data_IF_245886788998
#
_entry.id   IF_245886788998
#
_cell.length_a   1.000
_cell.length_b   1.000
_cell.length_c   1.000
_cell.angle_alpha   90.00
_cell.angle_beta   90.00
_cell.angle_gamma   90.00
#
_symmetry.space_group_name_H-M   'P 1'
#
loop_
_entity.id
_entity.type
_entity.pdbx_description
1 polymer ?
#
# COMPACT_ATOMS: atom_id res chain seq x y z
N UNK A 1 -10.46 -18.38 -14.41
CA UNK A 1 -9.32 -18.02 -13.76
C UNK A 1 -8.95 -19.34 -12.88
N UNK A 2 -7.73 -19.65 -12.29
CA UNK A 2 -7.49 -20.48 -11.40
C UNK A 2 -7.88 -20.20 -10.11
N UNK A 3 -8.11 -20.84 -9.41
CA UNK A 3 -8.70 -20.68 -7.59
C UNK A 3 -7.18 -19.45 -6.97
N UNK A 4 -6.31 -20.07 -6.94
CA UNK A 4 -4.99 -19.64 -6.91
C UNK A 4 -4.87 -18.69 -7.15
N UNK A 5 -4.85 -17.69 -8.81
CA UNK A 5 -5.18 -16.94 -8.68
C UNK A 5 -5.78 -15.66 -8.62
N UNK A 6 -7.17 -16.28 -8.56
CA UNK A 6 -8.73 -15.47 -7.80
C UNK A 6 -8.09 -15.07 -6.58
N UNK A 7 -7.70 -15.81 -5.86
CA UNK A 7 -7.20 -15.92 -4.18
C UNK A 7 -5.96 -14.83 -3.89
N UNK A 8 -5.23 -14.83 -5.32
CA UNK A 8 -3.88 -13.47 -4.82
C UNK A 8 -4.65 -12.29 -5.14
N UNK A 9 -5.76 -12.44 -6.17
CA UNK A 9 -5.78 -11.03 -6.31
C UNK A 9 -7.14 -10.39 -5.51
N UNK A 10 -7.74 -11.46 -4.84
CA UNK A 10 -8.57 -10.70 -3.72
C UNK A 10 -7.33 -10.54 -2.24
N UNK A 11 -6.55 -10.98 -2.21
CA UNK A 11 -5.01 -10.80 -1.07
C UNK A 11 -4.59 -9.13 -1.86
N UNK A 12 -4.27 -9.14 -3.22
CA UNK A 12 -4.26 -7.54 -3.11
C UNK A 12 -4.96 -6.83 -3.32
N UNK A 13 -6.34 -6.64 -3.76
CA UNK A 13 -7.12 -5.89 -3.56
C UNK A 13 -7.52 -5.34 -2.13
N UNK A 14 -7.67 -6.83 -1.26
CA UNK A 14 -8.16 -5.88 0.65
C UNK A 14 -7.09 -5.71 0.83
N UNK A 15 -6.04 -5.89 0.70
CA UNK A 15 -4.87 -5.46 1.89
C UNK A 15 -4.67 -3.55 1.18
N UNK A 16 -4.47 -3.54 -0.46
CA UNK A 16 -4.78 -2.44 -0.90
C UNK A 16 -5.61 -1.39 -0.51
N UNK A 17 -7.13 -1.93 -0.03
CA UNK A 17 -8.04 -1.29 0.08
C UNK A 17 -7.92 -1.29 1.43
N UNK A 18 -7.63 -1.85 2.31
CA UNK A 18 -7.47 -1.51 3.58
C UNK A 18 -6.32 -0.54 4.34
N UNK A 19 -4.98 -0.13 3.04
CA UNK A 19 -4.22 1.04 3.22
C UNK A 19 -5.03 1.93 2.59
N UNK A 20 -5.47 1.47 1.89
CA UNK A 20 -6.58 3.21 1.24
C UNK A 20 -7.32 3.28 2.64
N UNK A 21 -8.35 3.07 2.83
CA UNK A 21 -8.73 3.08 4.43
C UNK A 21 -8.13 3.73 5.34
N UNK A 22 -6.81 3.41 5.56
CA UNK A 22 -6.33 3.85 6.63
C UNK A 22 -5.94 5.03 6.16
N UNK A 23 -5.47 5.49 5.57
CA UNK A 23 -4.78 6.76 4.56
C UNK A 23 -6.02 7.97 4.46
N UNK A 24 -7.03 7.27 3.77
CA UNK A 24 -7.94 8.36 3.62
C UNK A 24 -8.96 8.61 5.26
N UNK A 25 -8.49 7.85 6.28
CA UNK A 25 -8.96 8.51 7.58
C UNK A 25 -8.24 9.20 8.26
N UNK A 26 -6.93 8.60 8.05
CA UNK A 26 -5.62 9.41 8.90
C UNK A 26 -5.45 11.08 8.10
N UNK A 27 -5.76 11.09 6.36
CA UNK A 27 -6.20 12.38 6.06
C UNK A 27 -7.45 13.31 6.72
N UNK A 28 -8.47 12.93 6.61
CA UNK A 28 -9.66 13.54 7.22
C UNK A 28 -9.75 13.85 8.75
N UNK A 29 -8.57 12.72 9.52
CA UNK A 29 -8.45 13.00 11.17
C UNK A 29 -7.49 13.58 11.44
N UNK A 30 -6.64 13.89 11.06
CA UNK A 30 -5.63 14.91 10.76
C UNK A 30 -4.43 15.79 9.95
N UNK A 31 -4.08 14.67 8.98
CA UNK A 31 -2.72 15.01 8.11
C UNK A 31 -3.30 16.54 6.94
N UNK A 32 -4.71 16.43 6.74
CA UNK A 32 -5.18 17.24 5.67
C UNK A 32 -4.74 18.55 5.98
N UNK A 33 -3.99 19.01 6.82
CA UNK A 33 -4.00 20.43 7.31
C UNK A 33 -2.14 20.84 6.82
N UNK A 34 -1.41 19.42 6.97
CA UNK A 34 -0.33 19.44 7.41
C UNK A 34 0.62 19.58 4.97
N UNK A 35 1.32 20.84 5.25
CA UNK A 35 1.59 21.42 3.45
C UNK A 35 2.31 19.55 3.02
N UNK A 36 2.17 19.31 1.87
CA UNK A 36 2.24 18.06 0.60
C UNK A 36 2.27 16.90 1.82
N UNK A 37 2.33 16.54 2.85
CA UNK A 37 2.35 15.21 3.48
C UNK A 37 0.80 15.00 3.61
N UNK A 38 -0.55 15.89 3.68
CA UNK A 38 -1.37 15.97 3.60
C UNK A 38 -1.73 15.59 1.97
N UNK A 39 -1.27 15.71 1.01
CA UNK A 39 -1.56 15.63 -0.09
C UNK A 39 -1.22 14.34 -0.61
N UNK A 40 -0.35 14.06 0.09
CA UNK A 40 0.27 12.63 0.15
C UNK A 40 -0.31 11.53 0.56
N UNK A 41 -0.99 11.66 1.61
CA UNK A 41 -1.77 10.67 2.19
C UNK A 41 -3.22 10.52 1.11
N UNK A 42 -3.84 11.74 0.22
CA UNK A 42 -4.97 11.65 -0.23
C UNK A 42 -4.79 10.82 -1.50
N UNK A 43 -4.03 10.78 -2.17
CA UNK A 43 -2.40 10.63 -3.33
C UNK A 43 -2.77 8.83 -3.02
N UNK A 44 -1.87 8.62 -2.17
CA UNK A 44 -1.78 7.19 -1.72
C UNK A 44 -3.34 6.57 -1.53
N UNK A 45 -3.88 7.22 -0.77
CA UNK A 45 -5.34 6.42 -0.63
C UNK A 45 -5.87 6.61 -2.00
N UNK A 46 -6.26 7.14 -2.97
CA UNK A 46 -6.36 7.21 -3.97
C UNK A 46 -5.73 6.32 -4.94
N UNK A 47 -4.74 6.08 -5.18
CA UNK A 47 -3.92 5.23 -5.94
C UNK A 47 -4.78 3.81 -5.40
N UNK A 48 -4.19 3.83 -4.46
CA UNK A 48 -4.22 2.15 -3.61
C UNK A 48 -5.71 1.62 -3.50
N UNK A 49 -6.49 2.45 -3.87
CA UNK A 49 -8.19 2.21 -3.90
C UNK A 49 -8.34 2.19 -5.72
N UNK A 50 -7.90 2.74 -6.20
CA UNK A 50 -8.20 2.56 -7.86
C UNK A 50 -7.44 1.26 -8.14
N UNK A 51 -6.00 0.97 -7.78
CA UNK A 51 -5.55 -0.08 -7.92
C UNK A 51 -6.35 -1.51 -7.11
N UNK A 52 -6.22 -1.07 -6.21
CA UNK A 52 -7.64 -2.33 -5.30
C UNK A 52 -8.62 -3.08 -6.17
N UNK A 53 -9.32 -2.06 -6.77
CA UNK A 53 -10.83 -2.00 -7.54
C UNK A 53 -10.21 -2.52 -9.01
N UNK A 54 -8.89 -2.21 -9.56
CA UNK A 54 -8.64 -2.30 -10.91
C UNK A 54 -8.19 -4.24 -11.02
N UNK A 55 -7.42 -4.21 -9.83
CA UNK A 55 -7.12 -5.88 -9.79
C UNK A 55 -8.21 -6.67 -9.13
N UNK A 56 -9.51 -6.25 -8.80
CA UNK A 56 -10.38 -7.02 -8.48
C UNK A 56 -10.92 -7.07 -9.41
N UNK A 57 -11.41 -6.30 -10.64
CA UNK A 57 -11.95 -6.62 -11.59
C UNK A 57 -11.30 -7.09 -12.78
N UNK A 58 -9.47 -7.79 -12.67
CA UNK A 58 -9.49 -8.75 -13.42
C UNK A 58 -8.42 -7.66 -14.26
N UNK A 59 -7.82 -6.57 -14.21
CA UNK A 59 -7.00 -5.94 -14.78
C UNK A 59 -5.58 -6.56 -14.81
N UNK A 60 -4.75 -6.03 -15.65
CA UNK A 60 -3.59 -6.65 -16.25
C UNK A 60 -2.61 -6.98 -15.26
N UNK A 61 -1.71 -7.83 -15.42
CA UNK A 61 -0.79 -8.23 -14.60
C UNK A 61 0.30 -7.56 -14.16
N UNK A 62 0.32 -5.86 -15.03
CA UNK A 62 1.67 -5.38 -14.03
C UNK A 62 1.18 -4.34 -13.40
N UNK A 63 -0.35 -4.53 -12.79
CA UNK A 63 -0.66 -3.90 -11.94
C UNK A 63 -0.29 -4.03 -10.42
N UNK A 64 0.18 -5.41 -10.43
CA UNK A 64 0.76 -5.67 -9.13
C UNK A 64 2.25 -5.02 -8.98
N UNK A 65 2.75 -4.88 -10.29
CA UNK A 65 4.39 -3.74 -9.40
C UNK A 65 3.65 -2.79 -9.12
N UNK A 66 2.66 -1.80 -10.02
CA UNK A 66 2.04 -0.49 -9.23
C UNK A 66 1.81 -0.69 -7.97
N UNK A 67 0.70 -1.64 -7.63
CA UNK A 67 0.27 -1.62 -6.45
C UNK A 67 1.85 -2.09 -5.12
N UNK A 68 2.88 -3.19 -5.44
CA UNK A 68 4.27 -2.96 -5.17
C UNK A 68 4.79 -1.51 -4.54
N UNK A 69 5.17 -1.06 -5.83
CA UNK A 69 5.54 0.36 -5.60
C UNK A 69 5.29 1.36 -5.36
N UNK A 70 3.88 1.53 -4.87
CA UNK A 70 2.80 2.31 -4.04
C UNK A 70 2.84 1.70 -2.30
N UNK A 71 2.80 0.53 -2.42
CA UNK A 71 3.11 0.17 -0.92
C UNK A 71 4.57 0.55 -0.34
N UNK A 72 5.28 0.01 -1.34
CA UNK A 72 6.53 0.15 -1.11
C UNK A 72 7.14 2.00 -1.05
N UNK A 73 7.09 2.72 -1.49
CA UNK A 73 6.88 4.01 -1.44
C UNK A 73 6.49 4.89 0.06
N UNK A 74 5.40 4.10 0.06
CA UNK A 74 4.26 4.63 1.46
C UNK A 74 5.12 3.71 2.69
N UNK A 75 5.21 2.84 2.57
CA UNK A 75 6.35 2.23 3.88
C UNK A 75 7.44 3.19 3.81
N UNK A 76 8.43 3.06 2.92
CA UNK A 76 9.65 4.47 2.86
C UNK A 76 9.37 5.63 3.76
N UNK A 77 8.34 6.08 3.46
CA UNK A 77 7.44 7.65 3.63
C UNK A 77 7.70 7.49 5.47
N UNK A 78 6.90 6.27 5.63
CA UNK A 78 6.60 5.92 6.88
C UNK A 78 8.14 5.93 7.79
N UNK A 79 9.00 5.28 7.30
CA UNK A 79 10.01 4.69 7.73
C UNK A 79 10.92 6.18 8.30
N UNK A 80 10.93 7.07 6.62
CA UNK A 80 11.59 8.14 6.70
C UNK A 80 10.95 9.42 7.75
N UNK A 81 9.61 9.50 8.02
CA UNK A 81 8.85 10.35 9.08
C UNK A 81 9.09 9.93 10.62
N UNK A 82 9.68 8.26 10.75
CA UNK A 82 10.08 7.95 11.69
C UNK A 82 11.25 8.45 12.61
N UNK A 83 12.04 8.69 11.23
CA UNK A 83 13.74 8.51 11.39
C UNK A 83 13.96 10.10 10.89
N UNK A 84 14.56 10.30 9.54
CA UNK A 84 15.00 11.83 9.52
C UNK A 84 13.99 12.95 8.96
N UNK A 85 12.87 12.62 9.06
CA UNK A 85 11.92 13.13 8.55
C UNK A 85 11.62 13.11 7.33
N UNK A 86 10.10 14.01 7.22
CA UNK A 86 9.86 14.02 5.56
C UNK A 86 9.04 15.34 5.31
N UNK A 87 10.21 16.03 4.62
CA UNK A 87 9.95 16.95 4.17
C UNK A 87 9.41 18.14 5.44
N UNK A 88 10.58 17.83 6.66
CA UNK A 88 9.84 19.29 8.20
C UNK A 88 8.81 18.18 8.63
N UNK A 89 8.29 17.41 8.34
CA UNK A 89 7.19 16.47 8.90
C UNK A 89 7.92 15.32 9.66
N UNK A 90 7.96 14.81 11.15
CA UNK A 90 8.17 13.57 11.76
C UNK A 90 7.58 13.13 13.05
N UNK A 91 7.05 11.68 13.38
CA UNK A 91 6.39 11.58 14.17
C UNK A 91 6.61 10.29 14.76
N UNK A 92 6.47 9.94 15.83
CA UNK A 92 6.85 9.03 16.74
C UNK A 92 6.10 7.64 17.09
N UNK A 93 6.83 6.36 16.93
CA UNK A 93 5.93 5.50 17.47
C UNK A 93 5.26 4.87 16.91
N UNK A 94 3.65 4.83 17.75
CA UNK A 94 2.86 3.94 16.16
C UNK A 94 1.74 5.14 16.51
N UNK A 95 1.82 6.03 16.81
CA UNK A 95 0.92 7.10 16.78
C UNK A 95 0.85 7.67 14.92
N UNK A 96 -0.59 8.19 14.54
CA UNK A 96 -2.05 7.94 14.77
C UNK A 96 -2.54 7.16 15.25
N UNK A 97 -2.44 5.79 16.02
CA UNK A 97 -3.18 4.41 16.32
C UNK A 97 -4.57 4.64 16.29
N UNK A 98 -5.47 3.31 15.78
CA UNK A 98 -4.48 2.32 15.22
C UNK A 98 -4.29 1.79 13.88
N UNK A 99 -4.21 3.48 12.92
CA UNK A 99 -4.66 3.70 11.63
C UNK A 99 -3.15 3.56 10.71
N UNK A 100 -1.74 3.70 11.93
CA UNK A 100 -0.53 3.87 11.26
C UNK A 100 -0.08 2.30 11.04
N UNK A 101 -0.24 1.47 12.11
CA UNK A 101 -0.44 0.16 12.40
C UNK A 101 -0.99 -1.02 11.51
N UNK A 102 -2.21 -0.34 11.36
CA UNK A 102 -3.12 -0.95 10.19
C UNK A 102 -2.53 -0.82 8.93
N UNK A 103 -2.01 0.66 8.33
CA UNK A 103 -1.74 1.02 7.26
C UNK A 103 -0.43 0.46 6.92
N UNK A 104 1.17 -0.26 7.94
CA UNK A 104 1.82 -0.28 7.50
C UNK A 104 1.58 -2.23 7.45
N UNK A 105 0.71 -2.45 7.90
CA UNK A 105 0.29 -4.12 7.91
C UNK A 105 -0.14 -4.50 6.72
N UNK A 106 -0.76 -3.62 6.48
CA UNK A 106 -1.77 -3.74 4.92
C UNK A 106 -0.21 -3.83 3.69
N UNK A 107 0.18 -2.80 3.62
CA UNK A 107 1.28 -2.27 2.66
C UNK A 107 2.68 -3.21 2.47
N UNK A 108 2.83 -3.60 4.31
CA UNK A 108 3.64 -4.63 4.30
C UNK A 108 3.35 -5.95 3.31
N UNK A 109 1.66 -6.66 3.73
CA UNK A 109 1.02 -7.73 2.83
C UNK A 109 1.02 -7.39 1.35
N UNK A 110 0.85 -6.35 0.91
CA UNK A 110 0.76 -6.18 -0.11
C UNK A 110 2.47 -6.30 -1.25
N UNK A 111 3.19 -5.97 -0.44
CA UNK A 111 4.35 -5.91 -0.67
C UNK A 111 5.09 -7.53 -0.57
N UNK A 112 4.94 -7.95 0.25
CA UNK A 112 5.07 -9.77 0.61
C UNK A 112 4.03 -10.73 -0.82
N UNK A 113 2.99 -9.97 -1.11
CA UNK A 113 2.17 -10.70 -2.34
C UNK A 113 2.90 -10.31 -3.38
N UNK A 114 3.11 -8.86 -3.35
CA UNK A 114 3.92 -8.79 -4.74
C UNK A 114 5.37 -9.49 -4.95
N UNK A 115 5.91 -9.68 -3.97
CA UNK A 115 7.07 -10.44 -3.80
C UNK A 115 7.05 -12.01 -4.04
N UNK A 116 6.44 -12.86 -3.54
CA UNK A 116 5.54 -14.14 -4.02
C UNK A 116 5.34 -14.30 -5.15
N UNK A 117 4.79 -13.27 -5.76
CA UNK A 117 4.03 -13.88 -6.97
C UNK A 117 5.13 -13.42 -7.96
N UNK A 118 6.61 -12.73 -8.24
CA UNK A 118 7.73 -12.17 -8.84
C UNK A 118 8.45 -13.84 -8.46
N UNK A 119 8.86 -14.01 -7.42
CA UNK A 119 9.70 -15.06 -6.94
C UNK A 119 8.95 -16.77 -7.63
N UNK A 120 7.52 -17.14 -7.58
CA UNK A 120 6.36 -17.84 -7.91
C UNK A 120 6.62 -17.95 -9.88
N UNK A 121 7.20 -16.49 -10.62
CA UNK A 121 6.91 -15.76 -11.82
C UNK A 121 8.39 -16.54 -12.39
N UNK A 122 9.63 -16.88 -11.59
CA UNK A 122 11.01 -16.92 -11.70
C UNK A 122 11.17 -18.06 -11.73
N UNK A 123 10.57 -19.22 -10.29
CA UNK A 123 10.68 -20.54 -10.71
C UNK A 123 10.01 -21.11 -11.98
N UNK A 124 9.14 -20.35 -12.35
CA UNK A 124 8.40 -21.10 -13.58
C UNK A 124 9.01 -20.95 -14.35
N UNK A 125 10.14 -19.88 -15.11
CA UNK A 125 10.82 -19.23 -15.83
C UNK A 125 12.21 -19.94 -15.81
N UNK A 126 12.69 -20.92 -14.73
CA UNK A 126 13.88 -21.50 -14.54
C UNK A 126 13.33 -23.10 -14.79
N UNK A 127 12.10 -23.93 -14.85
CA UNK A 127 12.00 -24.71 -14.94
C UNK A 127 11.31 -25.20 -16.67
#
# INVERSE_FOLDING_TARGET
MTPATALIRCGYAASLAAAAYSHAYLYVHGYQHVPHVGAGFLVQASLSFALALSILLGGPAWLGWAGGAVAGASLAAFVASRTVGLLGFSEHGWEPAPHAALSVAAEAGTVALWAAVLVARRRRSAA
#
